data_IF_514426486909
#
_entry.id   IF_514426486909
#
_cell.length_a   1.000
_cell.length_b   1.000
_cell.length_c   1.000
_cell.angle_alpha   90.00
_cell.angle_beta   90.00
_cell.angle_gamma   90.00
#
_symmetry.space_group_name_H-M   'P 1'
#
loop_
_entity.id
_entity.type
_entity.pdbx_description
1 polymer ?
#
# COMPACT_ATOMS: atom_id res chain seq x y z
N UNK A 1 -2.69 10.10 2.64
CA UNK A 1 -2.54 9.14 1.19
C UNK A 1 -2.27 8.15 2.14
N UNK A 2 -2.86 6.49 1.99
CA UNK A 2 -2.64 5.40 2.39
C UNK A 2 -2.20 4.37 1.96
N UNK A 3 -1.26 3.85 1.41
CA UNK A 3 -0.53 2.88 0.80
C UNK A 3 -0.67 1.75 1.27
N UNK A 4 -0.07 1.83 2.37
CA UNK A 4 0.25 0.60 3.40
C UNK A 4 -1.21 -0.71 3.79
N UNK A 5 -1.91 0.62 4.21
CA UNK A 5 -3.42 -0.14 4.63
C UNK A 5 -4.29 -0.53 3.40
N UNK A 6 -3.98 0.27 2.14
CA UNK A 6 -4.83 -0.25 1.07
C UNK A 6 -3.94 -1.69 0.90
N UNK A 7 -3.18 -1.84 0.50
CA UNK A 7 -2.01 -3.28 0.41
C UNK A 7 -2.23 -4.02 1.16
N UNK A 8 -2.44 -3.81 2.76
CA UNK A 8 -2.59 -4.62 3.44
C UNK A 8 -4.19 -5.71 3.21
N UNK A 9 -4.92 -4.14 3.36
CA UNK A 9 -6.44 -5.79 3.03
C UNK A 9 -6.68 -6.03 1.51
N UNK A 10 -5.72 -5.62 0.98
CA UNK A 10 -5.93 -6.23 -0.63
C UNK A 10 -4.94 -7.66 -0.74
N UNK A 11 -4.04 -7.94 0.06
CA UNK A 11 -3.01 -9.05 0.62
C UNK A 11 -4.14 -9.93 1.13
N UNK A 12 -4.70 -8.99 2.51
CA UNK A 12 -5.63 -10.28 3.26
C UNK A 12 -6.70 -10.85 2.48
N UNK A 13 -7.12 -10.18 1.77
CA UNK A 13 -8.51 -10.72 1.23
C UNK A 13 -7.71 -11.50 0.16
N UNK A 14 -6.81 -11.31 -0.69
CA UNK A 14 -6.08 -12.27 -1.86
C UNK A 14 -5.39 -14.32 -1.12
N UNK A 15 -5.12 -13.45 0.49
CA UNK A 15 -4.77 -14.63 0.77
C UNK A 15 -6.02 -15.52 1.43
N UNK A 16 -7.39 -15.13 2.00
CA UNK A 16 -8.40 -15.91 1.90
C UNK A 16 -8.76 -16.58 0.93
N UNK A 17 -8.81 -15.82 -0.54
CA UNK A 17 -9.09 -15.93 -1.72
C UNK A 17 -8.33 -17.44 -2.15
N UNK A 18 -6.77 -17.31 -1.85
CA UNK A 18 -5.95 -18.62 -2.54
C UNK A 18 -5.57 -17.72 -3.80
N UNK A 19 -5.53 -16.71 -3.79
CA UNK A 19 -5.36 -15.95 -5.34
C UNK A 19 -3.97 -15.28 -4.86
N UNK A 20 -3.00 -15.16 -6.34
CA UNK A 20 -2.09 -14.73 -6.00
C UNK A 20 -2.05 -13.08 -6.10
N UNK A 21 -1.07 -12.44 -5.26
CA UNK A 21 -1.10 -11.13 -5.05
C UNK A 21 -0.79 -10.35 -6.54
N UNK A 22 -1.35 -9.89 -7.07
CA UNK A 22 -1.06 -9.69 -8.39
C UNK A 22 -0.49 -7.89 -7.82
N UNK A 23 0.20 -7.17 -8.73
CA UNK A 23 0.68 -5.84 -8.87
C UNK A 23 -0.76 -4.82 -9.48
N UNK A 24 -1.39 -4.12 -8.81
CA UNK A 24 -1.96 -3.12 -9.03
C UNK A 24 -1.62 -1.96 -10.12
N UNK A 25 -0.64 -1.87 -10.58
CA UNK A 25 0.29 -0.84 -11.02
C UNK A 25 0.50 -1.12 -12.50
N UNK A 26 1.46 -0.39 -13.12
CA UNK A 26 1.99 -0.30 -14.58
C UNK A 26 3.37 -1.16 -14.39
N UNK A 27 3.71 -1.43 -15.20
CA UNK A 27 5.27 -2.30 -15.34
C UNK A 27 6.02 -0.87 -15.17
N UNK A 28 6.08 0.76 -15.60
CA UNK A 28 6.66 1.68 -15.34
C UNK A 28 6.88 1.92 -13.57
N UNK A 29 5.58 1.44 -13.18
CA UNK A 29 5.83 2.11 -11.83
C UNK A 29 6.32 0.83 -10.85
N UNK A 30 6.40 -0.59 -11.21
CA UNK A 30 6.60 -1.77 -11.04
C UNK A 30 8.22 -1.61 -11.30
N UNK A 31 9.15 -0.36 -11.98
CA UNK A 31 10.34 -0.54 -12.12
C UNK A 31 11.11 0.63 -11.76
N UNK A 32 10.04 1.30 -11.30
CA UNK A 32 10.48 2.63 -11.39
C UNK A 32 11.21 3.22 -9.32
N UNK A 33 12.23 3.67 -9.48
CA UNK A 33 12.66 4.14 -7.84
C UNK A 33 11.77 4.98 -7.56
N UNK A 34 11.33 4.64 -6.61
CA UNK A 34 10.56 5.76 -5.41
C UNK A 34 10.87 5.84 -4.22
N UNK A 35 10.67 6.83 -3.40
CA UNK A 35 10.90 7.14 -2.36
C UNK A 35 9.04 7.11 -1.66
N UNK A 36 9.64 6.74 -0.15
CA UNK A 36 8.38 7.19 0.80
C UNK A 36 8.70 7.68 2.00
N UNK A 37 7.57 8.58 2.74
CA UNK A 37 7.19 9.53 3.62
C UNK A 37 6.64 8.48 4.84
N UNK A 38 7.14 7.90 5.75
CA UNK A 38 6.22 7.31 6.67
C UNK A 38 5.64 8.38 7.65
N UNK A 39 4.48 7.86 8.55
CA UNK A 39 3.64 8.46 9.13
C UNK A 39 4.21 9.12 10.22
N UNK A 40 4.99 8.18 10.95
CA UNK A 40 6.09 8.27 12.26
C UNK A 40 7.30 9.68 11.81
N UNK A 41 7.70 9.43 10.59
CA UNK A 41 8.84 10.22 9.71
C UNK A 41 8.34 11.53 10.13
N UNK A 42 6.81 11.96 9.41
CA UNK A 42 6.17 12.39 9.06
C UNK A 42 5.85 13.79 10.04
N UNK A 43 5.40 12.72 11.14
CA UNK A 43 5.33 13.31 12.53
C UNK A 43 6.30 13.99 13.09
N UNK A 44 7.62 13.17 13.01
CA UNK A 44 9.09 13.82 14.20
C UNK A 44 9.53 14.80 13.21
N UNK A 45 9.11 15.34 11.76
CA UNK A 45 9.65 16.47 10.97
C UNK A 45 8.64 17.51 11.62
N UNK A 46 7.61 17.28 11.58
CA UNK A 46 6.61 18.34 12.24
C UNK A 46 6.86 19.16 13.59
N UNK A 47 6.99 18.35 14.94
CA UNK A 47 7.21 18.15 15.88
C UNK A 47 9.09 19.23 15.91
N UNK A 48 9.79 18.57 15.22
CA UNK A 48 11.13 19.08 15.16
C UNK A 48 11.00 20.89 14.21
N UNK A 49 10.24 20.94 13.21
CA UNK A 49 10.04 22.25 12.73
C UNK A 49 9.53 23.25 13.81
N UNK A 50 7.92 22.99 14.37
CA UNK A 50 7.31 24.00 15.39
C UNK A 50 8.58 24.25 16.55
N UNK A 51 9.26 22.90 16.65
CA UNK A 51 10.28 23.38 18.37
C UNK A 51 11.79 24.50 17.83
N UNK A 52 11.73 24.47 16.16
CA UNK A 52 13.41 25.00 15.88
C UNK A 52 12.62 26.49 15.14
N UNK A 53 13.20 27.44 15.96
CA UNK A 53 12.74 28.79 15.96
C UNK A 53 13.29 29.54 14.46
N UNK A 54 14.73 29.13 14.32
CA UNK A 54 15.07 29.50 13.23
C UNK A 54 14.64 28.70 11.34
N UNK A 55 13.62 28.35 11.39
CA UNK A 55 13.47 27.72 10.23
C UNK A 55 11.80 28.30 10.12
N UNK A 56 11.38 29.45 10.62
CA UNK A 56 10.37 29.95 10.61
C UNK A 56 10.16 30.37 8.84
N UNK A 57 8.62 30.04 7.73
CA UNK A 57 8.32 30.17 6.65
C UNK A 57 9.23 29.63 5.69
N UNK A 58 9.74 28.90 5.94
CA UNK A 58 10.79 27.84 4.62
C UNK A 58 9.78 26.97 4.33
N UNK A 59 9.95 26.50 3.10
CA UNK A 59 9.61 24.68 2.80
C UNK A 59 10.33 24.10 2.47
N UNK A 60 9.81 22.77 3.16
CA UNK A 60 10.59 21.45 2.98
C UNK A 60 10.14 20.26 2.46
N UNK A 61 11.02 19.57 1.95
CA UNK A 61 10.75 18.06 1.46
C UNK A 61 10.75 17.21 2.43
N UNK A 62 10.06 15.78 2.65
CA UNK A 62 10.27 14.70 3.88
C UNK A 62 10.23 13.30 3.22
N UNK A 63 11.20 12.55 2.79
CA UNK A 63 11.37 11.59 2.94
C UNK A 63 12.03 10.34 4.08
N UNK A 64 12.00 9.19 3.91
CA UNK A 64 12.71 8.16 4.62
C UNK A 64 14.26 8.16 3.99
N UNK A 65 14.56 8.70 2.81
CA UNK A 65 16.17 8.80 2.37
C UNK A 65 16.52 7.32 2.31
N UNK A 66 15.36 6.68 1.70
CA UNK A 66 15.59 5.23 1.32
C UNK A 66 14.91 5.08 0.12
N UNK A 67 15.40 4.20 -0.99
CA UNK A 67 14.70 4.04 -2.41
C UNK A 67 14.64 2.84 -2.31
N UNK A 68 13.40 2.97 -3.19
CA UNK A 68 12.73 1.25 -3.13
C UNK A 68 12.09 1.44 -4.53
N UNK A 69 12.16 -0.06 -5.38
CA UNK A 69 11.43 -0.75 -6.53
C UNK A 69 10.02 -1.15 -6.23
N UNK A 70 9.38 -1.24 -6.67
CA UNK A 70 8.22 -1.86 -6.17
C UNK A 70 8.03 -3.67 -6.31
N UNK A 71 9.29 -4.03 -7.60
CA UNK A 71 9.79 -5.40 -7.76
C UNK A 71 10.31 -6.31 -6.80
N UNK A 72 11.37 -4.73 -5.81
CA UNK A 72 12.24 -5.47 -4.99
C UNK A 72 11.18 -5.46 -3.75
N UNK A 73 10.33 -4.75 -3.55
CA UNK A 73 9.29 -4.86 -2.33
C UNK A 73 8.26 -5.74 -2.59
N UNK A 74 7.41 -5.81 -3.61
CA UNK A 74 5.73 -6.98 -3.70
C UNK A 74 6.28 -8.28 -3.31
N UNK A 75 7.57 -8.76 -3.57
CA UNK A 75 7.69 -10.05 -3.10
C UNK A 75 7.92 -10.14 -1.19
N UNK A 76 8.35 -9.45 -0.65
CA UNK A 76 8.47 -8.85 0.91
C UNK A 76 6.82 -8.71 1.50
N UNK A 77 6.13 -8.16 0.51
CA UNK A 77 4.71 -8.17 1.09
C UNK A 77 3.94 -9.83 1.05
N UNK A 78 4.08 -10.23 -0.31
CA UNK A 78 3.97 -11.89 -0.66
C UNK A 78 4.10 -12.88 0.86
N UNK A 79 5.46 -12.80 0.78
CA UNK A 79 6.01 -13.23 2.18
C UNK A 79 5.52 -12.99 3.42
N UNK A 80 5.49 -11.46 3.88
CA UNK A 80 4.71 -11.03 4.84
C UNK A 80 3.30 -11.43 5.20
N UNK A 81 2.61 -11.29 4.26
CA UNK A 81 1.57 -12.10 4.25
C UNK A 81 0.83 -13.61 4.03
N UNK A 82 2.06 -14.20 3.60
CA UNK A 82 2.30 -15.66 3.76
C UNK A 82 1.22 -16.36 2.28
N UNK A 83 1.41 -15.14 1.27
CA UNK A 83 1.26 -15.60 -0.15
C UNK A 83 2.38 -16.06 -1.04
N UNK A 84 1.78 -17.69 -1.82
CA UNK A 84 2.79 -17.82 -2.58
C UNK A 84 3.52 -16.66 -3.93
N UNK A 85 4.98 -16.54 -3.41
CA UNK A 85 5.00 -15.89 -5.17
C UNK A 85 4.73 -16.14 -6.03
N UNK A 86 3.95 -14.63 -6.63
CA UNK A 86 3.86 -14.96 -7.77
C UNK A 86 4.77 -14.04 -8.58
N UNK A 87 5.18 -14.88 -9.91
CA UNK A 87 5.66 -13.82 -11.18
C UNK A 87 4.99 -12.97 -11.81
N UNK A 88 5.45 -11.43 -11.59
CA UNK A 88 4.72 -10.77 -12.20
C UNK A 88 4.47 -9.91 -13.63
N UNK A 89 3.36 -10.21 -14.07
CA UNK A 89 3.71 -10.48 -15.79
C UNK A 89 2.63 -9.11 -16.02
N UNK A 90 3.53 -8.09 -15.88
CA UNK A 90 3.17 -6.96 -16.38
C UNK A 90 3.30 -6.32 -17.76
N UNK A 91 2.41 -5.87 -18.46
CA UNK A 91 2.64 -4.70 -19.85
C UNK A 91 1.78 -4.02 -20.01
N UNK A 92 2.37 -3.05 -20.38
CA UNK A 92 1.87 -1.48 -20.58
C UNK A 92 1.07 -1.32 -21.62
N UNK A 93 0.37 -2.46 -22.47
CA UNK A 93 -0.38 -2.21 -23.47
C UNK A 93 -1.85 -2.89 -23.01
N UNK A 94 -2.01 -3.52 -21.65
CA UNK A 94 -2.62 -4.55 -20.83
C UNK A 94 -3.41 -3.51 -19.85
N UNK A 95 -4.52 -3.55 -19.46
CA UNK A 95 -5.60 -2.85 -18.77
C UNK A 95 -5.09 -3.72 -16.98
N UNK A 96 -4.22 -2.57 -15.94
CA UNK A 96 -4.03 -3.03 -15.00
C UNK A 96 -5.52 -2.93 -14.24
N UNK A 97 -5.42 -3.95 -13.12
CA UNK A 97 -6.54 -4.12 -12.27
C UNK A 97 -6.41 -3.00 -11.61
N UNK A 98 -7.97 -2.43 -11.24
CA UNK A 98 -8.42 -1.45 -10.83
C UNK A 98 -8.95 -1.71 -9.78
N UNK A 99 -8.34 -1.72 -7.95
CA UNK A 99 -8.70 -2.27 -7.08
C UNK A 99 -10.04 -1.32 -6.51
N UNK A 100 -10.34 -0.20 -7.06
CA UNK A 100 -11.19 0.76 -6.61
C UNK A 100 -12.52 -0.27 -7.30
N UNK A 101 -12.23 -0.82 -8.79
CA UNK A 101 -13.75 -1.93 -9.07
C UNK A 101 -13.37 -2.99 -8.57
N UNK A 102 -12.54 -3.93 -8.25
CA UNK A 102 -12.25 -5.22 -7.81
C UNK A 102 -12.53 -5.41 -6.19
N UNK A 103 -12.24 -4.55 -5.26
CA UNK A 103 -12.17 -4.78 -3.96
C UNK A 103 -13.91 -4.31 -3.12
N UNK A 104 -14.10 -3.50 -4.06
CA UNK A 104 -15.89 -3.65 -3.49
C UNK A 104 -16.51 -4.83 -4.02
N UNK A 105 -16.09 -5.69 -5.07
CA UNK A 105 -17.09 -6.85 -5.12
C UNK A 105 -16.51 -7.78 -4.50
N UNK A 106 -15.82 -7.70 -3.22
CA UNK A 106 -14.79 -8.84 -2.40
C UNK A 106 -14.94 -8.35 -1.08
N UNK A 107 -15.88 -7.60 -0.91
CA UNK A 107 -16.43 -6.96 0.58
C UNK A 107 -16.32 -8.14 1.15
N UNK A 108 -17.51 -8.79 0.74
CA UNK A 108 -17.80 -10.08 1.54
C UNK A 108 -16.65 -10.73 2.37
N UNK A 109 -15.86 -10.81 1.27
CA UNK A 109 -14.60 -11.75 1.96
C UNK A 109 -14.00 -11.26 3.20
N UNK A 110 -13.82 -9.71 3.15
CA UNK A 110 -13.36 -8.89 4.44
C UNK A 110 -14.02 -9.17 5.63
N UNK A 111 -15.89 -8.93 5.47
CA UNK A 111 -16.50 -9.09 6.68
C UNK A 111 -16.60 -10.69 7.23
N UNK A 112 -16.32 -11.52 6.10
CA UNK A 112 -15.63 -12.92 6.77
C UNK A 112 -14.42 -13.57 7.77
N UNK A 113 -13.64 -12.37 7.29
CA UNK A 113 -12.16 -12.26 7.89
C UNK A 113 -12.57 -12.05 9.33
N UNK A 114 -13.34 -10.49 9.30
CA UNK A 114 -13.68 -9.81 10.61
C UNK A 114 -14.42 -10.45 11.36
N UNK A 115 -15.27 -11.11 11.22
CA UNK A 115 -15.85 -11.71 12.17
C UNK A 115 -15.26 -13.54 12.34
N UNK A 116 -14.52 -13.88 11.51
CA UNK A 116 -13.71 -15.21 12.24
C UNK A 116 -12.52 -14.46 13.02
N UNK A 117 -11.70 -13.28 12.95
CA UNK A 117 -10.64 -12.39 13.79
C UNK A 117 -10.59 -11.58 14.43
N UNK A 118 -12.59 -10.98 14.91
CA UNK A 118 -12.60 -10.23 15.70
C UNK A 118 -12.09 -8.93 15.10
N UNK A 119 -12.06 -8.46 14.01
CA UNK A 119 -11.56 -7.18 13.75
C UNK A 119 -12.81 -5.95 13.63
N UNK A 120 -11.53 -4.31 13.34
CA UNK A 120 -12.66 -3.68 12.75
C UNK A 120 -13.49 -3.61 11.30
N UNK A 121 -14.41 -3.74 11.31
CA UNK A 121 -14.96 -3.79 9.73
C UNK A 121 -14.66 -2.44 9.01
N UNK A 122 -14.73 -1.42 9.86
CA UNK A 122 -14.64 -0.19 9.03
C UNK A 122 -13.56 0.13 8.58
N UNK A 123 -12.16 -1.05 8.93
CA UNK A 123 -10.77 -0.92 8.46
C UNK A 123 -11.08 -0.52 6.67
N UNK A 124 -11.78 -1.46 5.79
CA UNK A 124 -11.98 -1.57 4.28
C UNK A 124 -12.58 -0.04 4.17
N UNK A 125 -13.34 0.58 4.35
CA UNK A 125 -13.50 2.37 4.29
C UNK A 125 -12.37 2.92 4.49
N UNK A 126 -11.48 2.97 5.26
CA UNK A 126 -10.00 3.66 5.32
C UNK A 126 -8.73 3.48 4.13
N UNK A 127 -9.17 2.21 3.22
CA UNK A 127 -8.31 2.39 2.64
C UNK A 127 -8.78 3.03 1.18
N UNK A 128 -7.66 3.50 0.66
CA UNK A 128 -7.42 5.01 -0.84
C UNK A 128 -7.68 3.50 -2.11
N UNK A 129 -8.67 3.20 -2.23
CA UNK A 129 -8.73 2.38 -3.47
C UNK A 129 -8.51 2.87 -4.83
N UNK A 130 -8.54 3.95 -5.21
CA UNK A 130 -8.64 5.16 -6.34
C UNK A 130 -6.68 4.98 -6.49
N UNK A 131 -5.93 5.43 -5.23
CA UNK A 131 -5.32 5.93 -5.19
C UNK A 131 -3.96 4.68 -5.79
N UNK A 132 -4.50 3.57 -5.51
CA UNK A 132 -3.53 2.31 -5.51
C UNK A 132 -3.70 1.56 -6.83
#
# INVERSE_FOLDING_TARGET
MNFSVTVALYATIQKELGQPLLFPGSEKAWNRISDHSTASNNACFQLWAVLNKNIQHEIFNIANGDLVRFRDLWPKIEQYFNIPHHEQILNENEPQIKLAEYMPKHKDVWIRIVQRENLDEKAFDHATWAFV
#
